data_IF_441731389767
#
_entry.id   IF_441731389767
#
_cell.length_a   1.000
_cell.length_b   1.000
_cell.length_c   1.000
_cell.angle_alpha   90.00
_cell.angle_beta   90.00
_cell.angle_gamma   90.00
#
_symmetry.space_group_name_H-M   'P 1'
#
loop_
_entity.id
_entity.type
_entity.pdbx_description
1 polymer ?
#
# COMPACT_ATOMS: atom_id res chain seq x y z
N UNK A 1 3.41 -6.58 -4.67
CA UNK A 1 4.38 -6.09 -3.94
C UNK A 1 5.24 -6.75 -3.23
N UNK A 2 6.38 -6.18 -2.70
CA UNK A 2 7.37 -7.50 -2.16
C UNK A 2 7.66 -7.35 -0.89
N UNK A 3 8.10 -8.10 -0.17
CA UNK A 3 8.77 -8.28 0.91
C UNK A 3 10.19 -7.45 0.99
N UNK A 4 10.39 -6.88 1.84
CA UNK A 4 11.57 -5.92 1.74
C UNK A 4 11.58 -5.00 1.25
N UNK A 5 10.17 -4.12 1.17
CA UNK A 5 10.12 -2.90 0.29
C UNK A 5 10.56 -1.87 1.92
N UNK A 6 11.12 -0.59 2.11
CA UNK A 6 11.60 -0.07 2.86
C UNK A 6 10.18 1.17 3.23
N UNK A 7 9.77 1.93 4.51
CA UNK A 7 9.32 2.73 4.08
C UNK A 7 9.85 3.76 3.66
N UNK A 8 11.14 4.33 3.41
CA UNK A 8 11.60 5.09 2.62
C UNK A 8 11.66 4.77 0.99
N UNK A 9 11.40 3.82 0.53
CA UNK A 9 11.45 3.47 -0.49
C UNK A 9 10.18 3.75 -0.70
N UNK A 10 9.29 3.13 -0.48
CA UNK A 10 7.53 3.28 -0.68
C UNK A 10 7.02 5.06 -0.40
N UNK A 11 7.78 5.23 0.23
CA UNK A 11 7.45 7.43 0.35
C UNK A 11 8.05 7.93 -0.20
N UNK A 12 8.93 7.73 -0.89
CA UNK A 12 9.69 8.12 -2.64
C UNK A 12 8.72 7.45 -3.90
N UNK A 13 8.31 6.53 -3.83
CA UNK A 13 7.24 6.02 -4.95
C UNK A 13 5.88 6.83 -4.71
N UNK A 14 5.53 7.21 -3.85
CA UNK A 14 4.17 7.73 -3.13
C UNK A 14 4.50 9.07 -4.13
N UNK A 15 5.62 9.80 -3.32
CA UNK A 15 6.25 11.30 -4.07
C UNK A 15 6.38 11.04 -5.35
N UNK A 16 6.77 10.47 -5.63
CA UNK A 16 7.07 10.21 -7.12
C UNK A 16 5.87 10.17 -7.97
N UNK A 17 4.64 9.57 -8.07
CA UNK A 17 3.74 9.54 -8.03
C UNK A 17 2.85 10.94 -8.10
N UNK A 18 2.40 11.51 -6.46
CA UNK A 18 1.68 12.34 -7.03
C UNK A 18 2.59 13.54 -7.25
N UNK A 19 3.72 13.75 -7.57
CA UNK A 19 4.24 15.52 -7.48
C UNK A 19 4.57 15.52 -9.35
N UNK A 20 5.19 14.09 -10.04
CA UNK A 20 5.43 13.90 -11.03
C UNK A 20 4.43 13.26 -12.09
N UNK A 21 3.85 12.24 -11.78
CA UNK A 21 2.58 11.78 -12.36
C UNK A 21 1.71 11.88 -12.23
N UNK A 22 1.14 12.89 -10.98
CA UNK A 22 -0.19 13.95 -10.85
C UNK A 22 -1.00 12.65 -10.46
N UNK A 23 -1.20 11.77 -9.68
CA UNK A 23 -1.87 10.64 -9.92
C UNK A 23 -3.46 11.43 -9.05
N UNK A 24 -4.38 10.91 -9.31
CA UNK A 24 -5.58 11.40 -7.95
C UNK A 24 -5.30 10.82 -6.89
N UNK A 25 -5.49 9.20 -6.86
CA UNK A 25 -5.25 8.58 -5.56
C UNK A 25 -4.43 7.45 -6.24
N UNK A 26 -4.10 7.23 -4.98
CA UNK A 26 -3.05 5.48 -4.79
C UNK A 26 -3.52 4.41 -4.07
N UNK A 27 -3.68 3.62 -4.11
CA UNK A 27 -4.11 1.87 -3.68
C UNK A 27 -2.97 1.10 -3.98
N UNK A 28 -2.50 0.44 -2.40
CA UNK A 28 -1.77 -0.65 -2.04
C UNK A 28 -2.31 -1.89 -1.45
N UNK A 29 -2.06 -2.83 -1.44
CA UNK A 29 -2.60 -4.23 -0.66
C UNK A 29 -1.61 -4.93 -0.91
N UNK A 30 -1.85 -5.87 0.20
CA UNK A 30 -0.81 -7.16 0.93
C UNK A 30 -1.39 -7.67 1.58
N UNK A 31 -0.82 -9.04 1.76
CA UNK A 31 -1.82 -10.35 2.25
C UNK A 31 -1.28 -9.98 3.75
N UNK A 32 -2.95 -10.51 4.52
CA UNK A 32 -3.31 -9.89 5.73
C UNK A 32 -2.22 -11.05 6.86
N UNK A 33 -1.31 -12.09 6.20
CA UNK A 33 -0.37 -12.61 7.16
C UNK A 33 0.68 -11.86 6.98
N UNK A 34 1.07 -10.75 6.26
CA UNK A 34 2.36 -10.07 6.20
C UNK A 34 2.06 -8.66 7.28
N UNK A 35 1.88 -9.03 8.22
CA UNK A 35 1.44 -7.49 8.91
C UNK A 35 2.55 -6.14 8.95
N UNK A 36 4.13 -6.71 8.29
CA UNK A 36 4.52 -5.50 8.38
C UNK A 36 4.66 -5.08 7.25
N UNK A 37 4.03 -5.43 6.01
CA UNK A 37 3.46 -4.59 4.62
C UNK A 37 2.87 -3.48 5.53
N UNK A 38 1.60 -3.76 6.14
CA UNK A 38 0.10 -2.81 6.67
C UNK A 38 1.23 -1.66 7.30
N UNK A 39 2.62 -2.12 8.45
CA UNK A 39 3.23 -1.29 8.78
C UNK A 39 3.53 -0.49 8.41
N UNK A 40 4.44 -0.50 7.27
CA UNK A 40 4.83 0.64 6.37
C UNK A 40 3.81 1.24 5.78
N UNK A 41 3.32 1.06 5.02
CA UNK A 41 1.93 1.65 4.40
C UNK A 41 1.26 2.81 4.98
N UNK A 42 1.24 2.64 6.60
CA UNK A 42 0.66 3.26 7.19
C UNK A 42 1.51 4.25 7.91
N UNK A 43 2.97 3.95 7.98
CA UNK A 43 3.73 4.71 8.24
C UNK A 43 4.31 5.91 7.01
N UNK A 44 3.94 5.20 5.95
CA UNK A 44 4.08 6.45 4.61
C UNK A 44 2.70 6.66 4.48
N UNK A 45 1.76 7.20 5.21
CA UNK A 45 0.36 8.44 5.55
C UNK A 45 0.02 7.73 4.58
N UNK A 46 -0.49 5.82 4.16
CA UNK A 46 -1.79 5.23 3.45
C UNK A 46 -2.77 4.91 4.54
N UNK A 47 -3.94 4.68 4.32
CA UNK A 47 -4.70 4.82 5.12
C UNK A 47 -5.59 3.15 4.71
N UNK A 48 -5.78 2.46 5.85
CA UNK A 48 -6.54 1.03 5.55
C UNK A 48 -7.80 1.13 5.65
N UNK A 49 -8.19 1.08 4.37
CA UNK A 49 -9.71 1.10 3.87
C UNK A 49 -10.49 -0.68 3.95
N UNK A 50 -9.86 -1.78 4.04
CA UNK A 50 -10.81 -2.78 4.53
C UNK A 50 -9.59 -4.51 3.92
N UNK A 51 -10.41 -5.12 3.84
CA UNK A 51 -10.11 -6.52 3.71
C UNK A 51 -10.99 -7.33 2.82
N UNK A 52 -10.38 -7.64 1.89
CA UNK A 52 -10.84 -8.23 0.53
C UNK A 52 -10.44 -9.87 0.80
N UNK A 53 -11.87 -10.64 1.48
CA UNK A 53 -11.19 -12.36 1.58
C UNK A 53 -10.88 -12.81 0.17
N UNK A 54 -10.14 -13.54 -0.13
CA UNK A 54 -9.72 -13.88 -1.25
C UNK A 54 -9.14 -13.22 -2.45
N UNK A 55 -8.72 -12.22 -2.08
CA UNK A 55 -8.80 -11.13 -2.79
C UNK A 55 -7.23 -11.09 -3.85
N UNK A 56 -6.58 -11.93 -3.33
CA UNK A 56 -5.61 -12.16 -4.42
C UNK A 56 -4.56 -14.02 -4.09
N UNK A 57 -3.65 -13.97 -5.51
CA UNK A 57 -3.00 -15.56 -4.98
C UNK A 57 -1.58 -15.17 -5.28
N UNK A 58 -1.03 -16.33 -4.10
CA UNK A 58 0.40 -15.88 -4.27
C UNK A 58 0.78 -17.66 -4.20
N UNK A 59 2.15 -17.78 -3.72
CA UNK A 59 2.75 -19.16 -3.78
C UNK A 59 2.10 -19.85 -2.87
N UNK A 60 0.98 -19.44 -1.70
CA UNK A 60 0.45 -20.92 -0.89
C UNK A 60 -1.01 -20.76 -1.10
N UNK A 61 -1.04 -20.32 -2.49
CA UNK A 61 -3.05 -20.16 -3.01
C UNK A 61 -3.77 -18.82 -2.81
N UNK A 62 -4.99 -19.13 -2.67
CA UNK A 62 -5.72 -17.63 -2.60
C UNK A 62 -5.11 -16.78 -0.90
N UNK A 63 -5.23 -16.04 -1.27
CA UNK A 63 -5.19 -15.06 0.23
C UNK A 63 -6.29 -13.90 0.36
N UNK A 64 -5.65 -13.47 1.52
CA UNK A 64 -6.92 -12.50 1.62
C UNK A 64 -6.43 -11.04 1.80
N UNK A 65 -6.54 -10.16 1.31
CA UNK A 65 -5.93 -8.57 1.03
C UNK A 65 -6.06 -7.42 1.87
N UNK A 66 -5.31 -6.92 2.80
CA UNK A 66 -5.79 -5.51 3.35
C UNK A 66 -5.46 -4.21 2.36
N UNK A 67 -6.10 -3.66 2.17
CA UNK A 67 -6.05 -2.48 1.15
C UNK A 67 -5.82 -1.21 2.01
N UNK A 68 -4.83 -0.39 1.49
CA UNK A 68 -4.86 0.65 1.66
C UNK A 68 -4.79 1.77 1.04
N UNK A 69 -5.09 2.86 1.14
CA UNK A 69 -5.32 4.40 0.30
C UNK A 69 -4.76 5.43 0.76
N UNK A 70 -4.40 6.34 -0.18
CA UNK A 70 -4.30 7.43 -0.01
C UNK A 70 -4.23 8.68 -1.25
N UNK A 71 -5.58 9.53 -0.96
CA UNK A 71 -5.88 10.40 -2.21
C UNK A 71 -5.04 11.76 -2.24
N UNK A 72 -4.92 12.41 -3.32
CA UNK A 72 -4.00 13.58 -3.65
C UNK A 72 -4.23 14.79 -2.36
N UNK A 73 -5.62 14.85 -2.55
CA UNK A 73 -5.60 15.80 -1.27
C UNK A 73 -4.70 15.54 0.37
N UNK A 74 -4.90 14.48 0.74
CA UNK A 74 -4.30 14.10 1.85
C UNK A 74 -2.90 13.77 2.31
N UNK A 75 -2.43 13.61 0.89
CA UNK A 75 -1.14 13.65 0.66
C UNK A 75 -0.28 15.04 1.32
N UNK A 76 0.39 15.18 1.98
CA UNK A 76 1.36 15.87 2.93
C UNK A 76 2.60 15.87 2.07
N UNK A 77 3.38 15.22 1.51
CA UNK A 77 4.84 15.00 1.50
C UNK A 77 5.36 15.61 1.13
#
# INVERSE_FOLDING_TARGET
>A
VHQGITSEALSALISFFFKEVKVNQIEARHDTKNPNSGKVMKKCGLIYEGTIKQGDINNQGICDCSIYGLVAEDYRG
#
